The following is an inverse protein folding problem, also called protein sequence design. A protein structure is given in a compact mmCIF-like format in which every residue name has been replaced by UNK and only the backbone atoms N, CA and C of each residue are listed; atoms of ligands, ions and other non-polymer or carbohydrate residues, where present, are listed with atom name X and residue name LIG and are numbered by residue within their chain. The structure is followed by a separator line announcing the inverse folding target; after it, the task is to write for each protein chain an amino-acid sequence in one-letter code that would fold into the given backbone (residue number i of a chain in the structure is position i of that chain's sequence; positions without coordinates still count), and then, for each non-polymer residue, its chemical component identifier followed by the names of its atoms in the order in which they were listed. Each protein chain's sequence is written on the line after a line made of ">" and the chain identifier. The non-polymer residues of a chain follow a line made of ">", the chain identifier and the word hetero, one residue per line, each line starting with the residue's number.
data_IF_237795118646
#
_entry.id   IF_237795118646
#
_cell.length_a   1.000
_cell.length_b   1.000
_cell.length_c   1.000
_cell.angle_alpha   90.00
_cell.angle_beta   90.00
_cell.angle_gamma   90.00
#
_symmetry.space_group_name_H-M   'P 1'
#
loop_
_entity.id
_entity.type
_entity.pdbx_description
1 polymer ?
#
# COMPACT_ATOMS: atom_id res chain seq x y z
N UNK A 1 -10.87 23.07 -5.67
CA UNK A 1 -11.10 21.37 -5.22
C UNK A 1 -10.28 20.59 -5.97
N UNK A 2 -10.42 20.46 -7.23
CA UNK A 2 -9.75 19.37 -8.00
C UNK A 2 -8.03 19.19 -8.13
N UNK A 3 -7.49 20.89 -7.92
CA UNK A 3 -6.33 20.69 -7.94
C UNK A 3 -5.59 20.38 -6.60
N UNK A 4 -6.12 20.57 -5.23
CA UNK A 4 -5.56 19.95 -4.23
C UNK A 4 -6.43 18.71 -4.11
N UNK A 5 -7.25 17.93 -5.18
CA UNK A 5 -6.90 16.40 -4.81
C UNK A 5 -5.73 16.19 -5.72
N UNK A 6 -4.94 16.66 -6.84
CA UNK A 6 -4.12 16.31 -7.70
C UNK A 6 -3.06 16.18 -7.06
N UNK A 7 -3.09 17.72 -6.32
CA UNK A 7 -1.30 17.60 -5.66
C UNK A 7 -1.12 16.43 -4.41
N UNK A 8 -2.46 15.96 -3.44
CA UNK A 8 -2.69 14.85 -2.50
C UNK A 8 -1.88 13.72 -3.29
N UNK A 9 -2.52 13.70 -4.49
CA UNK A 9 -2.79 12.31 -4.89
C UNK A 9 -1.33 12.02 -5.66
N UNK A 10 -0.37 13.31 -6.21
CA UNK A 10 0.62 12.94 -6.36
C UNK A 10 1.73 13.03 -5.65
N UNK A 11 1.28 13.23 -4.25
CA UNK A 11 2.03 13.01 -3.34
C UNK A 11 2.23 11.88 -2.76
N UNK A 12 0.85 11.37 -2.76
CA UNK A 12 0.66 9.90 -1.93
C UNK A 12 0.99 8.89 -3.08
N UNK A 13 1.23 8.86 -4.08
CA UNK A 13 2.38 8.00 -5.23
C UNK A 13 3.40 8.14 -5.25
N UNK A 14 3.83 9.54 -5.17
CA UNK A 14 5.54 9.98 -5.18
C UNK A 14 6.18 9.35 -3.65
N UNK A 15 5.34 9.35 -2.61
CA UNK A 15 5.63 9.05 -1.14
C UNK A 15 5.72 7.51 -1.07
N UNK A 16 4.28 6.52 -1.83
CA UNK A 16 4.53 5.31 -1.68
C UNK A 16 5.40 4.75 -2.90
N UNK A 17 5.72 5.18 -3.86
CA UNK A 17 6.39 4.36 -4.97
C UNK A 17 5.72 3.46 -5.88
N UNK A 18 4.09 3.52 -5.74
CA UNK A 18 3.18 3.23 -6.65
C UNK A 18 3.24 3.56 -7.84
N UNK A 19 2.83 2.40 -8.60
CA UNK A 19 2.88 3.24 -10.13
C UNK A 19 1.43 4.02 -10.41
N UNK A 20 1.40 4.86 -11.62
CA UNK A 20 0.46 5.59 -11.65
C UNK A 20 -0.79 5.09 -12.17
N UNK A 21 -0.61 3.95 -12.40
CA UNK A 21 -2.01 2.79 -12.63
C UNK A 21 -2.98 3.03 -11.47
N UNK A 22 -2.69 3.35 -10.29
CA UNK A 22 -3.21 3.38 -8.74
C UNK A 22 -3.67 4.79 -8.65
N UNK A 23 -3.70 6.16 -9.56
CA UNK A 23 -3.86 7.07 -9.64
C UNK A 23 -5.84 7.28 -9.03
N UNK A 24 -6.33 6.10 -9.32
CA UNK A 24 -7.93 6.37 -9.09
C UNK A 24 -8.12 5.58 -7.78
N UNK A 25 -7.73 4.79 -6.60
CA UNK A 25 -7.29 4.77 -5.83
C UNK A 25 -6.76 5.54 -4.70
N UNK A 26 -5.81 6.58 -5.53
CA UNK A 26 -5.19 7.33 -4.70
C UNK A 26 -5.91 8.46 -4.62
N UNK A 27 -6.88 8.82 -5.60
CA UNK A 27 -7.77 10.23 -5.65
C UNK A 27 -9.19 9.89 -5.02
N UNK A 28 -9.88 8.45 -4.56
CA UNK A 28 -10.34 8.42 -3.93
C UNK A 28 -10.01 8.14 -2.07
N UNK A 29 -8.67 8.18 -1.69
CA UNK A 29 -8.29 8.08 -0.67
C UNK A 29 -8.27 9.65 0.01
N UNK A 30 -7.39 10.37 -1.04
CA UNK A 30 -7.36 11.29 -0.98
C UNK A 30 -8.53 12.43 -0.55
N UNK A 31 -9.90 11.89 -1.12
CA UNK A 31 -10.74 12.70 -1.08
C UNK A 31 -11.26 12.39 0.05
N UNK A 32 -11.59 10.85 0.45
CA UNK A 32 -11.52 10.30 1.95
C UNK A 32 -10.67 11.00 3.27
N UNK A 33 -9.56 11.38 3.26
CA UNK A 33 -9.00 12.27 3.89
C UNK A 33 -9.30 13.67 3.89
N UNK A 34 -9.61 14.25 3.04
CA UNK A 34 -9.98 15.88 2.70
C UNK A 34 -11.09 15.73 3.94
N UNK A 35 -12.05 15.05 3.63
CA UNK A 35 -13.36 14.86 4.20
C UNK A 35 -13.11 14.48 5.92
N UNK A 36 -11.65 14.19 6.13
CA UNK A 36 -11.69 14.02 7.59
C UNK A 36 -10.49 14.73 7.97
N UNK A 37 -9.84 16.29 7.40
CA UNK A 37 -8.80 16.84 7.59
C UNK A 37 -9.90 18.06 8.70
N UNK A 38 -9.73 18.49 9.63
CA UNK A 38 -10.19 19.76 9.71
C UNK A 38 -9.66 21.17 9.08
N UNK A 39 -10.80 21.81 8.75
CA UNK A 39 -10.81 22.68 8.10
C UNK A 39 -10.94 24.37 8.82
N UNK A 40 -10.17 25.13 8.38
CA UNK A 40 -9.97 26.49 9.15
C UNK A 40 -11.62 27.22 8.30
N UNK A 41 -11.72 27.18 7.21
CA UNK A 41 -13.13 27.59 6.84
C UNK A 41 -14.36 26.83 7.22
N UNK A 42 -14.20 25.75 8.43
CA UNK A 42 -15.38 24.93 9.20
C UNK A 42 -15.10 25.15 10.57
N UNK A 43 -14.50 26.16 10.98
CA UNK A 43 -14.22 26.36 12.34
C UNK A 43 -13.42 25.46 13.10
N UNK A 44 -12.31 24.59 12.22
CA UNK A 44 -11.33 23.59 12.78
C UNK A 44 -12.21 22.55 13.05
N UNK A 45 -13.61 22.42 12.57
CA UNK A 45 -14.39 21.18 12.29
C UNK A 45 -13.93 20.10 10.80
N UNK A 46 -14.32 19.18 10.84
CA UNK A 46 -13.81 18.37 9.85
C UNK A 46 -15.37 18.78 8.56
N UNK A 47 -14.64 18.53 7.75
CA UNK A 47 -16.31 18.43 6.55
C UNK A 47 -17.02 17.31 6.92
N UNK A 48 -16.42 16.03 7.37
CA UNK A 48 -17.49 14.65 8.21
C UNK A 48 -17.90 14.90 9.34
N UNK A 49 -17.74 15.98 9.86
CA UNK A 49 -18.38 16.16 11.56
C UNK A 49 -19.54 17.21 11.24
N UNK A 50 -19.05 17.86 10.13
CA UNK A 50 -20.19 19.45 10.14
C UNK A 50 -21.70 18.73 9.28
N UNK A 51 -21.38 17.27 8.12
CA UNK A 51 -22.54 17.43 7.26
C UNK A 51 -22.79 15.87 8.71
N UNK A 52 -22.08 15.03 9.50
CA UNK A 52 -23.06 14.17 10.54
C UNK A 52 -22.80 14.40 11.69
N UNK A 53 -22.87 15.57 12.05
CA UNK A 53 -23.01 16.05 13.43
C UNK A 53 -22.07 15.19 14.26
N UNK A 54 -21.56 14.06 13.59
CA UNK A 54 -20.56 13.12 15.06
C UNK A 54 -18.95 13.55 14.69
N UNK A 55 -18.20 13.18 15.67
CA UNK A 55 -16.90 12.87 15.67
C UNK A 55 -16.29 11.94 14.99
N UNK A 56 -15.35 12.72 14.39
CA UNK A 56 -14.19 11.43 13.40
C UNK A 56 -13.61 10.85 14.00
N UNK A 57 -13.82 9.19 13.59
CA UNK A 57 -12.79 8.11 14.08
C UNK A 57 -11.63 7.96 12.77
N UNK A 58 -10.33 8.69 13.60
CA UNK A 58 -9.10 8.03 12.82
C UNK A 58 -8.69 6.60 13.44
N UNK A 59 -8.98 6.07 14.12
CA UNK A 59 -8.20 4.95 14.39
C UNK A 59 -8.23 3.77 13.21
N UNK A 60 -9.03 4.23 12.21
CA UNK A 60 -8.85 3.41 10.92
C UNK A 60 -8.33 3.94 9.77
N UNK A 61 -7.28 4.92 10.28
CA UNK A 61 -6.97 5.68 8.94
C UNK A 61 -5.03 4.81 9.50
N UNK A 62 -4.62 4.63 8.03
CA UNK A 62 -3.67 3.92 7.37
C UNK A 62 -2.58 4.93 6.19
N UNK A 63 -1.45 4.13 6.51
CA UNK A 63 -0.62 5.08 5.53
C UNK A 63 -0.46 4.77 4.25
N UNK A 64 -1.26 5.46 3.07
CA UNK A 64 -1.05 4.98 1.86
C UNK A 64 -0.10 4.44 0.95
N UNK A 65 -0.06 2.95 0.57
CA UNK A 65 1.08 2.01 0.40
C UNK A 65 1.86 1.66 1.33
N UNK A 66 1.37 1.38 2.57
CA UNK A 66 2.49 0.94 3.56
C UNK A 66 2.10 -0.90 2.98
N UNK A 67 2.75 -1.52 3.86
CA UNK A 67 2.72 -2.90 3.34
C UNK A 67 1.55 -3.36 4.67
N UNK A 68 0.93 -4.10 4.36
CA UNK A 68 -0.56 -5.38 4.73
C UNK A 68 0.00 -6.53 4.43
N UNK A 69 -0.60 -7.18 5.44
CA UNK A 69 -0.71 -8.77 5.73
C UNK A 69 -2.34 -9.07 5.50
N UNK A 70 -2.98 -9.19 4.61
CA UNK A 70 -4.32 -9.46 4.96
C UNK A 70 -4.66 -11.11 5.18
N UNK A 71 -5.08 -11.44 6.60
CA UNK A 71 -5.34 -12.53 6.86
C UNK A 71 -6.58 -13.73 6.15
N UNK A 72 -5.89 -14.54 5.66
CA UNK A 72 -6.99 -15.40 4.88
C UNK A 72 -7.48 -17.21 6.02
N UNK A 73 -8.02 -17.20 5.91
CA UNK A 73 -9.17 -17.99 6.56
C UNK A 73 -9.03 -19.85 5.66
N UNK A 74 -7.78 -20.04 5.08
CA UNK A 74 -8.13 -21.40 3.94
C UNK A 74 -6.93 -22.45 4.91
N UNK A 75 -7.64 -23.43 5.39
CA UNK A 75 -6.81 -24.39 5.42
C UNK A 75 -5.86 -24.46 7.00
N UNK A 76 -5.81 -25.55 7.08
CA UNK A 76 -4.56 -26.10 8.50
C UNK A 76 -3.35 -26.13 8.30
N UNK A 77 -3.15 -25.83 6.99
CA UNK A 77 -1.29 -26.09 6.75
C UNK A 77 -1.22 -24.74 5.45
N UNK A 78 -2.02 -24.04 4.91
CA UNK A 78 -1.66 -23.29 4.14
C UNK A 78 -1.18 -21.56 4.60
N UNK A 79 -0.41 -21.05 4.23
CA UNK A 79 -0.07 -19.60 4.49
C UNK A 79 -1.00 -18.67 4.83
N UNK A 80 -0.98 -18.21 6.10
CA UNK A 80 -2.40 -17.61 7.02
C UNK A 80 -2.17 -15.97 6.77
N UNK A 81 -1.40 -15.80 5.85
CA UNK A 81 -1.41 -14.40 5.47
C UNK A 81 -0.69 -13.91 4.34
N UNK A 82 -1.42 -13.16 3.19
CA UNK A 82 -1.00 -12.76 1.68
C UNK A 82 -0.50 -11.35 2.42
N UNK A 83 0.82 -11.25 1.09
CA UNK A 83 1.50 -10.00 1.33
C UNK A 83 1.02 -9.00 0.21
N UNK A 84 0.40 -7.48 0.98
CA UNK A 84 -0.69 -6.92 -0.07
C UNK A 84 0.19 -5.45 0.40
N UNK A 85 -0.24 -4.27 -0.49
CA UNK A 85 -0.31 -3.22 -0.58
C UNK A 85 -1.36 -2.39 0.10
N UNK A 86 -1.10 -1.25 1.22
CA UNK A 86 -2.48 -0.77 1.09
C UNK A 86 -3.08 0.24 0.09
N UNK A 87 -4.43 -0.02 -1.03
CA UNK A 87 -4.42 0.64 -1.97
C UNK A 87 -5.74 2.25 -1.58
N UNK A 88 -6.14 2.38 -0.40
CA UNK A 88 -7.53 2.97 -0.07
C UNK A 88 -8.72 2.28 0.99
N UNK A 89 -9.41 3.26 0.68
CA UNK A 89 -10.79 2.57 1.85
C UNK A 89 -12.05 2.26 0.72
N UNK A 90 -12.73 0.96 0.66
CA UNK A 90 -14.00 0.18 -0.48
C UNK A 90 -15.06 1.50 0.02
N UNK A 91 -15.76 1.60 -0.85
CA UNK A 91 -17.13 2.60 -0.37
C UNK A 91 -18.31 1.93 0.17
N UNK A 92 -19.14 1.62 0.57
CA UNK A 92 -20.31 1.45 1.71
C UNK A 92 -20.09 -0.08 2.22
N UNK A 93 -18.59 -0.04 2.16
CA UNK A 93 -18.17 -1.85 3.36
C UNK A 93 -17.48 -1.39 3.97
N UNK A 94 -17.39 -2.10 5.60
CA UNK A 94 -16.10 -1.54 6.38
C UNK A 94 -14.85 -2.45 6.16
N UNK A 95 -13.84 -2.07 5.85
CA UNK A 95 -12.66 -2.61 5.52
C UNK A 95 -11.67 -1.97 4.90
N UNK A 96 -10.48 -2.42 4.27
CA UNK A 96 -9.22 -1.93 3.56
C UNK A 96 -9.31 -2.37 2.01
N UNK A 97 -8.71 -1.63 1.15
CA UNK A 97 -8.47 -2.08 -0.19
C UNK A 97 -7.31 -2.64 -0.09
N UNK A 98 -7.05 -3.73 -0.82
CA UNK A 98 -5.31 -3.77 -0.64
C UNK A 98 -5.09 -4.64 -1.81
N UNK A 99 -4.03 -4.02 -2.63
CA UNK A 99 -3.78 -4.66 -3.51
C UNK A 99 -2.67 -5.90 -3.30
N UNK A 100 -2.81 -7.22 -4.04
CA UNK A 100 -1.61 -8.59 -3.97
C UNK A 100 -0.45 -8.01 -4.96
N UNK A 101 0.02 -8.47 -3.90
CA UNK A 101 1.83 -8.92 -4.45
C UNK A 101 2.21 -10.10 -5.11
N UNK A 102 1.58 -10.40 -6.09
CA UNK A 102 2.04 -11.60 -6.90
C UNK A 102 2.60 -11.46 -8.21
N UNK A 103 3.66 -12.61 -8.31
CA UNK A 103 4.01 -12.03 -9.91
C UNK A 103 3.74 -12.58 -11.18
N UNK A 104 2.26 -12.80 -11.45
CA UNK A 104 1.43 -12.84 -11.99
C UNK A 104 0.08 -12.19 -12.76
N UNK A 105 0.06 -11.14 -11.93
CA UNK A 105 -0.83 -9.69 -11.76
C UNK A 105 -1.56 -9.30 -10.87
N UNK A 106 -1.38 -8.31 -9.93
CA UNK A 106 -2.25 -8.20 -8.92
C UNK A 106 -3.59 -8.29 -9.03
N UNK A 107 -4.09 -8.36 -7.82
CA UNK A 107 -5.19 -8.68 -7.72
C UNK A 107 -5.79 -7.54 -6.30
N UNK A 108 -6.75 -6.91 -6.87
CA UNK A 108 -7.45 -6.24 -6.09
C UNK A 108 -8.27 -6.48 -5.08
N UNK A 109 -8.01 -6.79 -3.52
CA UNK A 109 -8.79 -7.25 -2.59
C UNK A 109 -9.51 -6.33 -1.27
N UNK A 110 -10.28 -6.93 -0.67
CA UNK A 110 -11.04 -6.26 0.34
C UNK A 110 -11.20 -7.14 1.46
N UNK A 111 -10.16 -6.60 2.54
CA UNK A 111 -10.75 -7.31 4.00
C UNK A 111 -10.51 -6.41 4.73
N UNK A 112 -11.04 -6.86 6.32
CA UNK A 112 -11.02 -5.87 7.51
C UNK A 112 -10.08 -6.60 8.07
N UNK A 113 -9.52 -8.23 8.65
CA UNK A 113 -8.70 -8.51 8.87
C UNK A 113 -7.21 -8.22 8.67
N UNK A 114 -6.84 -7.05 8.70
CA UNK A 114 -5.39 -6.64 8.24
C UNK A 114 -4.44 -6.71 8.99
N UNK A 115 -3.33 -6.73 9.62
CA UNK A 115 -2.13 -6.28 10.01
C UNK A 115 -1.53 -5.25 9.38
N UNK A 116 -0.76 -4.52 9.64
CA UNK A 116 -0.20 -3.20 8.68
C UNK A 116 1.31 -2.65 9.33
N UNK A 117 2.31 -2.74 8.43
CA UNK A 117 3.41 -2.84 8.77
C UNK A 117 3.67 -1.27 8.10
N UNK A 118 3.71 -0.02 8.94
CA UNK A 118 3.38 1.30 8.10
C UNK A 118 4.91 2.02 7.90
N UNK A 119 5.82 0.98 8.57
CA UNK A 119 6.97 1.87 8.71
C UNK A 119 7.86 0.72 7.32
N UNK A 120 6.98 -0.01 6.57
CA UNK A 120 7.62 -0.25 5.03
C UNK A 120 6.64 0.29 4.24
N UNK A 121 7.08 1.03 2.52
CA UNK A 121 6.44 1.14 1.74
C UNK A 121 6.58 -0.16 0.95
N UNK A 122 5.02 -0.61 0.27
CA UNK A 122 5.07 -1.70 -0.38
C UNK A 122 5.90 -1.97 -1.91
N UNK A 123 6.31 -1.22 -2.37
CA UNK A 123 7.15 -1.14 -3.20
C UNK A 123 8.98 -0.76 -2.99
N UNK A 124 9.33 -0.42 -2.04
CA UNK A 124 10.45 -0.16 -1.98
C UNK A 124 11.25 -1.46 -1.56
N UNK A 125 10.64 -2.57 -0.85
CA UNK A 125 10.94 -3.62 -0.82
C UNK A 125 11.07 -5.09 -1.95
N UNK A 126 10.11 -4.53 -3.03
CA UNK A 126 10.46 -5.77 -4.28
C UNK A 126 11.84 -5.34 -4.53
N UNK A 127 11.86 -4.24 -5.37
CA UNK A 127 13.17 -3.57 -5.61
C UNK A 127 14.35 -3.79 -5.16
N UNK A 128 14.50 -3.85 -3.79
CA UNK A 128 15.56 -3.91 -2.96
C UNK A 128 16.24 -5.58 -2.75
N UNK A 129 14.33 -6.64 -3.24
CA UNK A 129 14.64 -7.75 -3.03
C UNK A 129 14.92 -8.35 -4.17
N UNK A 130 14.91 -7.92 -5.51
CA UNK A 130 15.28 -8.13 -7.50
C UNK A 130 17.13 -7.81 -7.47
N UNK A 131 17.31 -6.69 -6.62
CA UNK A 131 18.35 -6.13 -6.43
C UNK A 131 19.57 -7.07 -5.67
N UNK A 132 18.77 -7.69 -4.71
CA UNK A 132 19.75 -8.24 -3.88
C UNK A 132 19.96 -9.37 -4.40
N UNK A 133 19.00 -10.32 -5.04
CA UNK A 133 18.78 -11.41 -6.05
C UNK A 133 19.68 -11.16 -7.07
N UNK A 134 19.45 -10.06 -7.40
CA UNK A 134 20.77 -10.16 -8.84
C UNK A 134 22.27 -9.83 -8.89
N UNK A 135 22.33 -9.48 -7.18
CA UNK A 135 23.73 -9.52 -7.01
C UNK A 135 24.51 -10.90 -6.55
N UNK A 136 23.88 -11.74 -6.30
CA UNK A 136 23.95 -13.27 -5.60
C UNK A 136 24.50 -14.13 -7.26
N UNK A 137 24.40 -13.59 -8.51
CA UNK A 137 24.97 -14.33 -9.64
C UNK A 137 26.11 -13.72 -10.14
N UNK A 138 27.17 -14.26 -9.79
CA UNK A 138 28.97 -13.87 -10.14
C UNK A 138 28.82 -15.22 -10.30
N UNK A 139 29.73 -15.10 -11.46
CA UNK A 139 30.30 -16.94 -12.02
C UNK A 139 31.10 -16.86 -11.48
N UNK A 140 31.94 -17.82 -10.71
CA UNK A 140 33.11 -18.39 -10.22
C UNK A 140 33.80 -18.93 -11.46
N UNK A 141 34.63 -18.59 -12.12
CA UNK A 141 35.28 -19.33 -13.30
C UNK A 141 36.03 -19.76 -12.55
N UNK A 142 36.58 -21.38 -12.60
CA UNK A 142 37.43 -22.43 -11.83
C UNK A 142 38.27 -22.67 -12.93
N UNK A 143 39.38 -21.95 -13.11
CA UNK A 143 40.72 -22.10 -13.76
C UNK A 143 41.40 -23.37 -13.71
N UNK A 144 41.01 -24.47 -14.48
CA UNK A 144 41.57 -26.05 -14.12
C UNK A 144 42.86 -26.03 -15.20
N UNK A 145 43.76 -25.59 -13.93
CA UNK A 145 45.35 -25.44 -14.06
C UNK A 145 45.71 -27.19 -14.67
N UNK A 146 45.52 -27.74 -15.85
CA UNK A 146 45.94 -28.94 -16.02
C UNK A 146 47.64 -29.23 -15.95
N UNK A 147 47.72 -29.91 -15.00
CA UNK A 147 49.07 -30.36 -15.07
C UNK A 147 49.26 -31.73 -16.25
N UNK A 148 50.49 -31.88 -17.09
CA UNK A 148 50.94 -32.63 -18.12
C UNK A 148 52.28 -32.56 -18.04
N UNK A 149 53.32 -32.63 -17.83
CA UNK A 149 54.02 -34.12 -18.18
C UNK A 149 55.13 -33.45 -19.08
#
# INVERSE_FOLDING_TARGET
>A
MNRTILERVRCMLLGSGLSKKFWGEAATTAAYLINKCPSSALNHKTPMEAWHGKPVDYSNLRVFGSLAYAHVKEGKLEPRAVKCVFIGYPDGVKGYKLWKLEKGGGKCIISRDVTFDETKLGILEEQQMEESSSKDHVQFEVESSTHSS
#
